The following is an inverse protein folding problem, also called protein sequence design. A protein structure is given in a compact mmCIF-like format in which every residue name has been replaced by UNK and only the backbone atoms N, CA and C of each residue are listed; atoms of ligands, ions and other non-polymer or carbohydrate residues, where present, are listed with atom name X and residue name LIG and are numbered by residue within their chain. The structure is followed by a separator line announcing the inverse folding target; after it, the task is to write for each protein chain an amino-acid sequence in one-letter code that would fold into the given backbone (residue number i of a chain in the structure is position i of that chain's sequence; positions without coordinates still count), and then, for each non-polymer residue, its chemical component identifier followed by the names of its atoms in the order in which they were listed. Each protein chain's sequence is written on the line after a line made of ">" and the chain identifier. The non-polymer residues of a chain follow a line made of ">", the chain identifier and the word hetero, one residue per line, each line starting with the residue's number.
data_IF_574816569841
#
_entry.id   IF_574816569841
#
_cell.length_a   1.000
_cell.length_b   1.000
_cell.length_c   1.000
_cell.angle_alpha   90.00
_cell.angle_beta   90.00
_cell.angle_gamma   90.00
#
_symmetry.space_group_name_H-M   'P 1'
#
loop_
_entity.id
_entity.type
_entity.pdbx_description
1 polymer ?
#
# COMPACT_ATOMS: atom_id res chain seq x y z
N UNK A 1 -14.98 -5.02 1.24
CA UNK A 1 -14.79 -4.42 0.84
C UNK A 1 -13.01 -4.30 1.70
N UNK A 2 -11.70 -4.34 1.33
CA UNK A 2 -10.72 -4.03 2.08
C UNK A 2 -10.02 -3.28 1.69
N UNK A 3 -9.47 -1.93 2.54
CA UNK A 3 -8.28 -0.97 2.71
C UNK A 3 -7.34 -1.34 2.59
N UNK A 4 -6.60 -1.03 1.43
CA UNK A 4 -4.97 -1.30 1.19
C UNK A 4 -4.71 0.33 1.47
N UNK A 5 -3.12 0.37 2.78
CA UNK A 5 -2.51 1.61 2.91
C UNK A 5 -1.01 1.49 2.22
N UNK A 6 -0.91 1.45 1.51
CA UNK A 6 0.67 1.52 0.38
C UNK A 6 1.48 2.44 0.97
N UNK A 7 2.49 1.97 2.11
CA UNK A 7 3.79 2.84 2.35
C UNK A 7 4.90 2.86 1.25
N UNK A 8 4.93 4.04 0.45
CA UNK A 8 6.10 3.74 -0.66
C UNK A 8 5.59 3.76 -1.75
N UNK A 9 4.62 4.14 -2.07
CA UNK A 9 3.32 3.78 -3.57
C UNK A 9 3.65 4.28 -4.87
N UNK A 10 4.46 5.19 -4.77
CA UNK A 10 5.20 5.69 -5.98
C UNK A 10 6.68 4.56 -6.40
N UNK A 11 6.86 3.65 -5.33
CA UNK A 11 7.56 2.34 -6.36
C UNK A 11 7.33 2.10 -7.85
N UNK A 12 7.88 0.93 -8.50
CA UNK A 12 7.41 0.81 -9.88
C UNK A 12 6.59 -1.01 -9.19
N UNK A 13 6.98 -1.33 -8.49
CA UNK A 13 6.51 -2.71 -8.12
C UNK A 13 5.10 -2.37 -7.58
N UNK A 14 5.19 -1.38 -6.39
CA UNK A 14 4.02 -1.09 -5.22
C UNK A 14 2.87 -0.25 -6.38
N UNK A 15 2.86 0.49 -7.54
CA UNK A 15 2.54 1.17 -8.04
C UNK A 15 1.36 0.08 -8.93
N UNK A 16 2.30 -0.74 -9.48
CA UNK A 16 1.91 -1.74 -10.11
C UNK A 16 0.67 -2.37 -9.35
N UNK A 17 1.04 -2.81 -8.19
CA UNK A 17 0.02 -3.52 -7.19
C UNK A 17 -1.12 -3.14 -6.80
N UNK A 18 -1.02 -1.58 -6.41
CA UNK A 18 -2.00 -0.74 -5.88
C UNK A 18 -3.04 -0.46 -7.30
N UNK A 19 -2.67 -0.34 -8.39
CA UNK A 19 -3.36 -0.71 -10.10
C UNK A 19 -4.13 -1.49 -9.50
N UNK A 20 -4.02 -2.86 -9.75
CA UNK A 20 -4.11 -4.12 -9.37
C UNK A 20 -5.59 -4.10 -8.71
N UNK A 21 -5.13 -4.06 -7.26
CA UNK A 21 -6.11 -3.90 -6.03
C UNK A 21 -7.46 -3.15 -5.95
N UNK A 22 -6.94 -2.01 -6.80
CA UNK A 22 -8.51 -1.20 -7.17
C UNK A 22 -8.94 -1.29 -8.28
N UNK A 23 -8.00 -2.33 -9.60
CA UNK A 23 -9.21 -2.91 -10.19
C UNK A 23 -10.14 -3.79 -9.99
N UNK A 24 -9.76 -4.72 -8.90
CA UNK A 24 -10.53 -5.52 -8.14
C UNK A 24 -11.64 -5.02 -7.31
N UNK A 25 -11.75 -3.71 -7.29
CA UNK A 25 -12.63 -2.62 -6.08
C UNK A 25 -12.47 -2.76 -4.94
N UNK A 26 -10.99 -2.84 -4.78
CA UNK A 26 -10.54 -2.51 -3.19
C UNK A 26 -10.46 -1.35 -3.26
N UNK A 27 -10.35 -0.79 -1.77
CA UNK A 27 -9.75 0.97 -1.66
C UNK A 27 -8.46 0.95 -1.34
N UNK A 28 -8.04 2.08 -2.12
CA UNK A 28 -6.30 1.61 -2.25
C UNK A 28 -6.43 3.53 -1.76
N UNK A 29 -5.31 3.57 -1.22
CA UNK A 29 -4.47 4.53 -0.96
C UNK A 29 -2.92 4.63 -0.44
N UNK A 30 -2.38 5.96 -0.61
CA UNK A 30 -0.60 5.66 -0.25
C UNK A 30 0.29 6.86 0.51
N UNK A 31 1.45 6.67 0.71
CA UNK A 31 1.92 7.65 1.19
C UNK A 31 3.51 7.97 -0.03
N UNK A 32 3.95 8.72 0.02
CA UNK A 32 5.30 9.26 -0.58
C UNK A 32 5.79 10.47 -0.13
N UNK A 33 6.57 10.51 -0.77
CA UNK A 33 7.29 11.75 -0.78
C UNK A 33 7.01 12.67 -1.38
N UNK A 34 6.50 14.23 -1.42
CA UNK A 34 6.44 15.22 -1.76
C UNK A 34 7.46 15.06 -3.06
N UNK A 35 7.77 14.35 -4.04
CA UNK A 35 8.92 14.12 -5.43
C UNK A 35 8.03 13.39 -6.45
N UNK A 36 7.92 14.38 -7.20
CA UNK A 36 7.32 13.37 -8.79
C UNK A 36 7.89 11.82 -9.12
N UNK A 37 7.24 11.04 -8.98
CA UNK A 37 7.99 9.82 -9.97
C UNK A 37 7.21 9.82 -11.13
N UNK A 38 7.78 9.39 -12.47
CA UNK A 38 6.67 8.75 -13.38
C UNK A 38 5.91 8.16 -13.12
N UNK A 39 5.83 7.25 -12.44
CA UNK A 39 4.98 6.33 -11.74
C UNK A 39 3.73 7.04 -11.28
N UNK A 40 3.64 8.41 -10.52
CA UNK A 40 2.34 9.06 -10.39
C UNK A 40 1.07 9.14 -11.03
N UNK A 41 1.62 9.41 -12.20
CA UNK A 41 0.29 9.53 -13.43
C UNK A 41 -0.06 8.38 -13.04
N UNK A 42 0.05 7.22 -13.34
CA UNK A 42 -0.85 6.01 -13.17
C UNK A 42 -1.66 5.92 -11.78
N UNK A 43 -1.29 6.65 -11.28
CA UNK A 43 -1.73 6.25 -9.82
C UNK A 43 -3.44 7.26 -9.72
N UNK A 44 -2.65 8.60 -10.00
CA UNK A 44 -3.63 9.73 -10.59
C UNK A 44 -5.04 9.35 -11.51
N UNK A 45 -4.28 9.02 -12.52
CA UNK A 45 -5.52 8.26 -13.57
C UNK A 45 -6.54 7.50 -13.28
N UNK A 46 -6.11 6.46 -12.00
CA UNK A 46 -6.95 5.46 -11.56
C UNK A 46 -7.88 6.10 -10.09
N UNK A 47 -7.43 7.70 -10.16
CA UNK A 47 -7.52 8.04 -8.50
C UNK A 47 -7.67 7.71 -7.55
N UNK A 48 -6.53 7.05 -7.02
CA UNK A 48 -5.65 6.04 -6.12
C UNK A 48 -5.10 7.69 -5.33
N UNK A 49 -5.43 7.16 -4.11
CA UNK A 49 -5.35 8.94 -3.02
C UNK A 49 -3.84 8.71 -2.35
N UNK A 50 -3.13 9.76 -3.04
CA UNK A 50 -1.88 10.09 -2.76
C UNK A 50 -1.72 10.83 -1.24
N UNK A 51 -0.96 10.27 -0.60
CA UNK A 51 -1.06 11.11 0.96
C UNK A 51 0.60 11.32 1.14
N UNK A 52 0.96 12.13 1.81
CA UNK A 52 2.47 12.94 2.37
C UNK A 52 2.63 11.64 3.70
N UNK A 53 3.81 11.31 3.97
CA UNK A 53 4.05 10.36 5.33
C UNK A 53 3.09 10.85 6.43
N UNK A 54 2.68 10.08 6.98
CA UNK A 54 2.06 10.60 8.02
C UNK A 54 1.14 9.61 9.03
N UNK A 55 1.81 9.73 10.58
CA UNK A 55 0.56 8.32 11.40
C UNK A 55 -0.78 8.84 11.06
N UNK A 56 -1.26 10.01 11.19
CA UNK A 56 -2.70 9.81 11.05
C UNK A 56 -3.32 9.58 9.78
N UNK A 57 -2.45 8.99 9.02
CA UNK A 57 -3.41 7.96 7.53
C UNK A 57 -3.41 6.73 7.49
N UNK A 58 -3.16 6.33 9.18
CA UNK A 58 -3.57 5.08 9.17
C UNK A 58 -4.84 5.08 9.80
N UNK A 59 -5.42 3.89 9.64
CA UNK A 59 -6.65 3.49 10.20
C UNK A 59 -6.87 2.25 10.85
N UNK A 60 -7.63 1.89 11.64
CA UNK A 60 -7.93 0.19 12.05
C UNK A 60 -7.85 -0.92 11.24
N UNK A 61 -8.66 -0.26 10.49
CA UNK A 61 -9.85 -0.90 9.41
C UNK A 61 -9.31 -1.92 8.68
N UNK A 62 -8.30 -1.34 7.75
CA UNK A 62 -6.79 -1.47 6.70
C UNK A 62 -5.81 -2.44 6.51
N UNK A 63 -5.28 -2.73 5.72
CA UNK A 63 -4.12 -3.60 5.65
C UNK A 63 -2.79 -2.62 4.67
N UNK A 64 -1.96 -2.36 5.90
CA UNK A 64 -0.68 -1.44 5.30
C UNK A 64 0.36 -2.73 4.72
N UNK A 65 0.40 -2.02 3.40
CA UNK A 65 1.53 -2.99 2.47
C UNK A 65 2.81 -1.99 2.69
N UNK A 66 4.03 -2.20 3.28
CA UNK A 66 5.02 -1.73 3.35
C UNK A 66 6.12 -2.15 2.34
N UNK A 67 6.98 -1.21 1.75
CA UNK A 67 7.77 -0.96 0.27
C UNK A 67 9.25 -1.85 1.20
N UNK A 68 10.18 -2.54 1.03
CA UNK A 68 11.57 -2.38 0.77
C UNK A 68 12.25 -1.01 1.40
N UNK A 69 12.11 0.31 1.09
CA UNK A 69 12.87 1.36 1.01
C UNK A 69 12.49 2.00 2.65
N UNK A 70 11.62 1.49 3.22
CA UNK A 70 10.56 1.96 4.31
C UNK A 70 11.24 1.34 5.52
N UNK A 71 12.15 1.57 6.98
CA UNK A 71 12.52 0.29 7.53
C UNK A 71 11.24 0.66 8.96
N UNK A 72 10.72 -0.46 9.39
CA UNK A 72 9.66 -0.51 10.33
C UNK A 72 9.88 0.07 11.50
N UNK A 73 10.74 1.46 11.37
CA UNK A 73 10.58 2.89 12.15
C UNK A 73 10.04 3.69 11.99
N UNK A 74 9.83 3.84 10.39
CA UNK A 74 8.32 4.86 9.78
C UNK A 74 7.86 4.89 10.37
N UNK A 75 6.73 5.92 10.39
CA UNK A 75 5.95 6.93 11.37
C UNK A 75 4.44 5.68 11.25
N UNK A 76 4.29 5.56 9.80
CA UNK A 76 3.45 4.74 9.76
C UNK A 76 3.11 3.19 9.65
N UNK A 77 4.22 3.06 9.71
CA UNK A 77 4.57 1.50 9.99
C UNK A 77 4.48 0.69 11.66
N UNK A 78 5.16 2.23 12.47
CA UNK A 78 5.05 1.60 13.92
C UNK A 78 3.89 2.05 13.99
N UNK A 79 3.37 2.96 14.01
CA UNK A 79 1.72 3.38 14.24
C UNK A 79 0.69 2.14 14.15
N UNK A 80 0.58 1.55 12.59
CA UNK A 80 0.30 0.42 12.47
C UNK A 80 0.45 -0.86 13.05
N UNK A 81 1.33 -0.95 13.55
CA UNK A 81 1.79 -1.92 14.52
C UNK A 81 1.80 -1.54 15.70
N UNK A 82 1.13 -0.56 16.62
CA UNK A 82 1.37 -0.22 17.58
C UNK A 82 -0.58 -0.34 17.53
N UNK A 83 -1.03 0.53 16.59
CA UNK A 83 -2.62 -0.17 16.83
C UNK A 83 -3.18 -1.67 16.28
N UNK A 84 -2.13 -2.82 16.10
CA UNK A 84 -2.28 -4.17 15.45
C UNK A 84 -3.17 -4.25 14.37
N UNK A 85 -2.93 -3.62 13.70
CA UNK A 85 -3.31 -3.15 12.19
C UNK A 85 -2.13 -4.47 10.99
N UNK A 86 -2.95 -4.78 10.60
CA UNK A 86 -1.44 -5.81 9.59
C UNK A 86 -0.88 -5.41 8.79
N UNK A 87 0.45 -5.28 9.03
CA UNK A 87 1.52 -5.12 7.97
C UNK A 87 2.15 -5.96 7.47
N UNK A 88 2.45 -5.73 5.59
CA UNK A 88 2.64 -6.89 5.22
C UNK A 88 4.20 -6.27 4.41
N UNK A 89 5.42 -6.84 4.16
CA UNK A 89 6.07 -6.33 3.08
C UNK A 89 5.89 -6.89 1.67
N UNK A 90 6.06 -5.77 0.87
CA UNK A 90 5.53 -6.00 -0.29
C UNK A 90 6.24 -7.35 -1.05
N UNK A 91 6.84 -8.13 -0.76
CA UNK A 91 7.38 -9.19 -1.22
C UNK A 91 6.49 -10.14 -0.21
N UNK A 92 6.10 -10.50 0.80
CA UNK A 92 5.10 -11.73 1.70
C UNK A 92 4.10 -11.09 1.10
N UNK A 93 3.34 -10.18 1.23
CA UNK A 93 2.71 -9.48 0.40
C UNK A 93 1.98 -10.55 -0.90
N UNK A 94 2.93 -9.88 -1.95
CA UNK A 94 2.97 -10.76 -3.06
C UNK A 94 2.91 -12.16 -3.35
N UNK A 95 3.69 -12.74 -2.30
CA UNK A 95 4.16 -14.30 -2.07
C UNK A 95 2.71 -14.70 -1.63
N UNK A 96 1.85 -14.27 -0.70
CA UNK A 96 0.65 -14.67 -0.02
C UNK A 96 -0.55 -14.59 -1.05
N UNK A 97 -0.38 -13.01 -1.54
CA UNK A 97 -1.64 -12.90 -2.43
C UNK A 97 -1.63 -13.88 -3.97
N UNK A 98 -0.82 -14.08 -4.33
CA UNK A 98 -0.83 -15.20 -5.34
C UNK A 98 -1.11 -16.28 -5.04
N UNK A 99 -1.01 -16.94 -4.18
CA UNK A 99 -1.73 -18.53 -3.31
C UNK A 99 -3.30 -18.17 -3.60
N UNK A 100 -3.17 -16.79 -2.74
CA UNK A 100 -5.34 -16.73 -2.83
C UNK A 100 -5.72 -16.65 -4.30
N UNK A 101 -5.01 -16.49 -5.31
CA UNK A 101 -5.36 -15.72 -6.33
C UNK A 101 -5.80 -17.39 -7.26
N UNK A 102 -4.72 -18.44 -6.75
CA UNK A 102 -4.26 -19.60 -7.56
C UNK A 102 -5.40 -20.54 -7.02
N UNK A 103 -6.09 -20.17 -5.81
CA UNK A 103 -7.07 -21.08 -5.35
C UNK A 103 -8.42 -20.85 -6.06
N UNK A 104 -8.75 -19.95 -6.24
CA UNK A 104 -10.20 -19.08 -6.70
C UNK A 104 -10.46 -19.40 -8.09
N UNK A 105 -9.71 -20.55 -8.95
CA UNK A 105 -9.92 -21.33 -10.02
C UNK A 105 -9.99 -22.89 -9.95
#
# INVERSE_FOLDING_TARGET
>A
MTKYHFVGIKGTGMSALAQILQGLHHEVQGSDYDKRFFTQRALEDKKIKLLPFTEANISSDEVVIAGNAFPDQHEEISKAREMGVPVYRYYDFWACWRRTIQVSR
#
